data_IF_522509848818
#
_entry.id   IF_522509848818
#
_cell.length_a   1.000
_cell.length_b   1.000
_cell.length_c   1.000
_cell.angle_alpha   90.00
_cell.angle_beta   90.00
_cell.angle_gamma   90.00
#
_symmetry.space_group_name_H-M   'P 1'
#
loop_
_entity.id
_entity.type
_entity.pdbx_description
1 polymer ?
#
# COMPACT_ATOMS: atom_id res chain seq x y z
N UNK A 1 18.39 -0.64 -14.50
CA UNK A 1 17.86 0.60 -14.95
C UNK A 1 18.23 2.08 -15.37
N UNK A 2 17.97 2.77 -16.53
CA UNK A 2 18.99 3.48 -17.24
C UNK A 2 18.33 4.82 -16.91
N UNK A 3 18.85 5.89 -16.55
CA UNK A 3 18.03 7.24 -16.51
C UNK A 3 17.07 7.62 -17.89
N UNK A 4 17.95 7.60 -19.03
CA UNK A 4 17.67 8.41 -20.16
C UNK A 4 16.59 7.60 -20.75
N UNK A 5 16.68 6.03 -20.33
CA UNK A 5 14.94 5.00 -20.90
C UNK A 5 13.95 5.80 -20.49
N UNK A 6 13.84 6.02 -18.41
CA UNK A 6 12.82 6.72 -17.88
C UNK A 6 12.13 8.12 -18.24
N UNK A 7 13.09 9.11 -18.80
CA UNK A 7 12.86 10.35 -19.40
C UNK A 7 12.40 10.31 -20.74
N UNK A 8 13.14 9.39 -21.75
CA UNK A 8 12.36 8.81 -23.00
C UNK A 8 11.16 8.27 -22.84
N UNK A 9 10.71 7.41 -21.78
CA UNK A 9 9.17 6.65 -21.76
C UNK A 9 8.10 8.12 -21.04
N UNK A 10 8.72 8.72 -20.46
CA UNK A 10 7.88 9.98 -20.02
C UNK A 10 8.11 11.55 -20.32
N UNK A 11 8.23 11.09 -22.00
CA UNK A 11 7.95 12.15 -22.99
C UNK A 11 6.19 12.51 -23.30
N UNK A 12 6.60 13.30 -23.16
CA UNK A 12 4.29 14.17 -23.05
C UNK A 12 3.82 13.47 -22.18
N UNK A 13 4.19 13.48 -21.35
CA UNK A 13 3.13 13.03 -19.98
C UNK A 13 3.02 14.16 -19.28
N UNK A 14 1.58 13.89 -18.72
CA UNK A 14 1.24 14.63 -17.58
C UNK A 14 1.35 14.19 -16.29
N UNK A 15 1.46 12.69 -16.25
CA UNK A 15 1.63 12.14 -15.14
C UNK A 15 1.99 11.03 -15.16
N UNK A 16 3.37 10.54 -13.82
CA UNK A 16 4.11 9.68 -13.89
C UNK A 16 3.54 8.65 -13.03
N UNK A 17 3.07 7.19 -12.54
CA UNK A 17 2.80 6.64 -11.55
C UNK A 17 3.69 5.63 -11.05
N UNK A 18 4.41 6.11 -9.80
CA UNK A 18 5.49 5.66 -9.65
C UNK A 18 4.93 4.19 -8.46
N UNK A 19 4.98 2.76 -9.62
CA UNK A 19 4.36 1.86 -8.78
C UNK A 19 5.74 0.19 -8.78
N UNK A 20 6.53 1.37 -9.36
CA UNK A 20 7.52 0.18 -9.35
C UNK A 20 8.05 -0.49 -8.37
N UNK A 21 8.23 -2.08 -7.63
CA UNK A 21 9.09 -2.33 -7.36
C UNK A 21 9.78 -3.34 -7.54
N UNK A 22 10.74 -3.62 -6.63
CA UNK A 22 11.71 -4.49 -7.23
C UNK A 22 11.24 -6.01 -6.59
N UNK A 23 11.02 -7.60 -6.97
CA UNK A 23 10.33 -8.36 -7.19
C UNK A 23 10.89 -9.48 -5.89
N UNK A 24 9.84 -9.72 -5.16
CA UNK A 24 10.07 -10.47 -3.74
C UNK A 24 11.27 -9.60 -2.79
N UNK A 25 11.29 -8.33 -3.10
CA UNK A 25 11.91 -7.63 -1.80
C UNK A 25 13.36 -7.37 -2.16
N UNK A 26 14.07 -7.83 -2.97
CA UNK A 26 15.88 -8.42 -3.56
C UNK A 26 16.15 -6.70 -4.06
N UNK A 27 16.98 -6.42 -3.32
CA UNK A 27 18.02 -5.00 -3.08
C UNK A 27 17.31 -3.87 -3.24
N UNK A 28 15.98 -3.60 -2.20
CA UNK A 28 15.25 -2.41 -2.20
C UNK A 28 16.12 -1.42 -1.51
N UNK A 29 17.15 -1.77 -1.16
CA UNK A 29 18.00 -0.87 -0.26
C UNK A 29 18.69 -0.06 -1.76
N UNK A 30 19.34 -0.98 -2.21
CA UNK A 30 19.47 -0.39 -3.73
C UNK A 30 19.03 0.24 -4.81
N UNK A 31 17.71 -0.29 -4.77
CA UNK A 31 17.48 -0.07 -6.13
C UNK A 31 16.09 0.97 -6.11
N UNK A 32 15.30 1.27 -4.75
CA UNK A 32 14.02 1.82 -4.94
C UNK A 32 14.40 3.00 -5.02
N UNK A 33 15.06 3.83 -4.47
CA UNK A 33 16.08 5.07 -4.16
C UNK A 33 16.09 5.23 -5.57
N UNK A 34 16.88 5.15 -6.46
CA UNK A 34 17.80 5.34 -7.44
C UNK A 34 16.53 5.00 -8.51
N UNK A 35 15.56 4.19 -7.99
CA UNK A 35 14.59 4.39 -9.52
C UNK A 35 13.22 5.38 -9.37
N UNK A 36 12.90 6.23 -7.81
CA UNK A 36 12.67 7.02 -7.90
C UNK A 36 13.57 8.28 -8.02
N UNK A 37 14.46 8.62 -7.76
CA UNK A 37 15.65 9.46 -8.52
C UNK A 37 15.01 9.44 -10.10
N UNK A 38 15.15 8.53 -10.65
CA UNK A 38 15.15 8.42 -12.43
C UNK A 38 13.77 8.80 -12.87
N UNK A 39 12.54 8.48 -12.06
CA UNK A 39 11.07 9.16 -12.51
C UNK A 39 11.11 11.15 -11.91
N UNK A 40 12.28 11.71 -10.85
CA UNK A 40 12.33 12.76 -10.17
C UNK A 40 12.46 13.66 -11.62
N UNK A 41 13.58 13.34 -12.03
CA UNK A 41 14.05 13.20 -13.52
C UNK A 41 13.61 13.30 -14.59
N UNK A 42 12.99 12.11 -14.70
CA UNK A 42 11.75 12.13 -15.71
C UNK A 42 10.53 13.13 -15.81
N UNK A 43 10.01 13.30 -14.43
CA UNK A 43 9.24 14.30 -14.06
C UNK A 43 9.10 15.98 -14.42
N UNK A 44 10.72 16.04 -13.80
CA UNK A 44 11.43 17.31 -14.31
C UNK A 44 11.22 17.61 -15.74
N UNK A 45 11.89 16.69 -16.17
CA UNK A 45 12.21 16.83 -17.76
C UNK A 45 10.71 17.16 -18.78
N UNK A 46 9.79 16.24 -18.53
CA UNK A 46 8.47 16.51 -18.72
C UNK A 46 7.17 16.77 -17.98
N UNK A 47 7.51 18.15 -17.25
CA UNK A 47 6.72 18.46 -16.16
C UNK A 47 5.66 17.66 -15.59
N UNK A 48 5.96 16.38 -15.67
CA UNK A 48 5.28 15.89 -14.83
C UNK A 48 4.61 15.89 -13.56
N UNK A 49 3.04 15.25 -12.98
CA UNK A 49 3.34 15.33 -11.29
C UNK A 49 2.95 13.30 -11.20
N UNK A 50 4.24 13.48 -10.13
CA UNK A 50 4.46 11.81 -9.08
C UNK A 50 3.54 11.56 -8.94
N UNK A 51 2.78 10.52 -9.12
CA UNK A 51 1.83 9.65 -8.17
C UNK A 51 2.77 8.58 -7.70
N UNK A 52 2.61 8.74 -6.12
CA UNK A 52 3.43 7.47 -5.60
C UNK A 52 2.22 6.73 -4.84
N UNK A 53 1.98 5.41 -5.23
CA UNK A 53 1.14 4.61 -4.18
C UNK A 53 1.28 4.59 -2.61
N UNK A 54 1.29 5.04 -1.75
CA UNK A 54 1.94 5.01 -0.28
C UNK A 54 1.58 3.27 0.42
N UNK A 55 2.23 4.21 1.58
CA UNK A 55 2.35 2.09 2.56
C UNK A 55 2.16 3.20 3.48
N UNK A 56 1.93 2.02 4.81
CA UNK A 56 1.90 2.53 6.22
C UNK A 56 2.95 1.88 6.80
N UNK A 57 3.80 1.62 6.12
CA UNK A 57 5.62 1.12 6.80
C UNK A 57 6.32 2.45 7.00
N UNK A 58 5.84 3.46 6.87
CA UNK A 58 6.59 4.50 7.81
C UNK A 58 6.18 4.98 9.31
N UNK A 59 5.11 4.60 9.42
CA UNK A 59 4.84 4.73 10.98
C UNK A 59 5.19 3.33 11.79
N UNK A 60 4.87 3.41 13.36
CA UNK A 60 5.17 2.35 13.84
C UNK A 60 4.14 2.12 14.42
N UNK A 61 2.98 1.00 14.21
CA UNK A 61 1.76 0.78 14.72
C UNK A 61 1.45 0.80 16.11
N UNK A 62 2.63 0.71 16.99
CA UNK A 62 2.66 0.71 18.20
C UNK A 62 2.59 1.85 18.90
N UNK A 63 2.92 3.02 18.12
CA UNK A 63 2.76 4.49 18.82
C UNK A 63 1.63 5.33 18.21
N UNK A 64 1.23 4.89 16.62
CA UNK A 64 0.11 5.32 15.79
C UNK A 64 -0.60 4.66 15.62
N UNK A 65 -2.27 4.28 16.28
CA UNK A 65 -3.00 3.57 15.55
C UNK A 65 -3.81 4.18 14.93
N UNK A 66 -4.12 5.76 14.87
CA UNK A 66 -4.59 6.14 13.83
C UNK A 66 -3.53 6.88 13.14
N UNK A 67 -3.55 6.97 11.83
CA UNK A 67 -2.52 8.11 11.19
C UNK A 67 -3.83 8.73 10.13
N UNK A 68 -2.81 10.23 10.07
CA UNK A 68 -3.37 11.14 9.39
C UNK A 68 -2.02 12.21 8.86
N UNK A 69 -2.48 13.25 7.48
CA UNK A 69 -1.50 13.63 6.94
C UNK A 69 -0.41 14.58 8.25
N UNK A 70 -0.66 14.67 9.23
CA UNK A 70 -0.16 14.95 10.36
C UNK A 70 1.17 14.37 11.43
N UNK A 71 0.53 13.14 11.55
CA UNK A 71 1.08 12.14 11.63
C UNK A 71 2.43 11.69 11.47
N UNK A 72 3.76 11.94 12.49
CA UNK A 72 5.00 12.06 12.26
C UNK A 72 5.38 10.56 12.11
N UNK A 73 6.19 10.49 11.21
CA UNK A 73 6.32 8.97 10.35
C UNK A 73 7.73 8.67 11.45
N UNK A 74 7.65 7.35 12.34
CA UNK A 74 8.02 6.68 12.85
C UNK A 74 8.50 4.95 12.04
N UNK A 75 9.35 4.94 11.13
CA UNK A 75 9.39 3.86 10.72
C UNK A 75 10.66 2.73 12.01
N UNK A 76 9.43 1.46 11.70
CA UNK A 76 10.12 0.55 12.59
C UNK A 76 11.16 -0.27 12.14
N UNK A 77 11.49 -0.51 10.82
CA UNK A 77 12.17 -0.87 9.74
C UNK A 77 12.73 -0.43 8.43
N UNK A 78 13.32 -1.28 7.90
CA UNK A 78 14.70 -0.31 6.84
C UNK A 78 13.50 -0.20 5.35
N UNK A 79 12.39 -0.97 5.76
CA UNK A 79 11.44 -0.52 4.48
C UNK A 79 10.49 0.63 4.94
N UNK A 80 9.94 0.69 5.79
CA UNK A 80 9.61 1.76 6.66
C UNK A 80 10.38 2.82 6.31
N UNK A 81 11.87 3.10 6.51
CA UNK A 81 12.58 4.12 6.43
C UNK A 81 12.95 4.48 5.11
N UNK A 82 13.23 3.63 4.23
CA UNK A 82 13.30 3.84 2.69
C UNK A 82 12.12 4.42 2.29
N UNK A 83 10.68 4.25 2.36
CA UNK A 83 9.46 4.99 2.32
C UNK A 83 9.48 6.17 2.69
N UNK A 84 9.61 6.59 3.78
CA UNK A 84 9.93 7.65 4.48
C UNK A 84 10.98 9.06 3.62
N UNK A 85 12.20 7.94 3.55
CA UNK A 85 13.50 8.81 2.15
C UNK A 85 12.33 9.28 0.74
N UNK A 86 11.95 8.24 0.69
CA UNK A 86 11.33 8.36 -0.64
C UNK A 86 10.24 9.63 -1.10
N UNK A 87 9.47 9.78 0.43
CA UNK A 87 8.29 11.14 0.82
C UNK A 87 9.51 12.09 0.57
N UNK A 88 10.21 12.05 2.05
CA UNK A 88 11.26 13.32 1.63
C UNK A 88 12.14 14.39 0.69
N UNK A 89 12.19 12.82 -0.37
CA UNK A 89 12.99 13.50 -1.52
C UNK A 89 11.84 14.12 -2.83
N UNK A 90 10.62 13.73 -3.05
CA UNK A 90 9.55 14.14 -3.32
C UNK A 90 8.88 15.46 -2.95
N UNK A 91 9.31 15.62 -1.90
CA UNK A 91 8.98 17.04 -0.33
C UNK A 91 9.86 17.73 -1.18
N UNK A 92 10.92 17.39 -1.14
CA UNK A 92 12.24 18.27 -1.38
C UNK A 92 12.59 18.57 -3.03
N UNK A 93 11.85 17.84 -3.95
CA UNK A 93 11.84 18.23 -5.08
C UNK A 93 10.68 19.56 -5.54
N UNK A 94 9.76 19.54 -4.63
CA UNK A 94 8.38 20.85 -4.60
C UNK A 94 8.69 21.94 -4.74
N UNK A 95 8.73 23.08 -4.89
CA UNK A 95 7.07 22.66 -6.20
C UNK A 95 7.51 22.59 -7.88
N UNK A 96 9.25 22.56 -7.90
CA UNK A 96 9.40 22.15 -9.40
C UNK A 96 8.66 20.81 -9.94
N UNK A 97 9.01 19.86 -9.01
CA UNK A 97 8.33 18.68 -9.48
C UNK A 97 7.31 18.20 -8.63
N UNK A 98 5.49 18.21 -8.84
CA UNK A 98 4.74 18.37 -8.03
C UNK A 98 4.28 16.72 -7.73
N UNK A 99 4.26 16.27 -7.00
CA UNK A 99 3.80 14.86 -6.30
C UNK A 99 2.37 14.44 -5.79
N UNK A 100 1.77 14.00 -5.88
CA UNK A 100 0.90 12.49 -4.97
C UNK A 100 0.91 11.75 -4.34
N UNK A 101 1.11 11.76 -3.01
CA UNK A 101 1.30 10.27 -2.25
C UNK A 101 -0.01 9.80 -1.56
N UNK A 102 -0.76 9.10 -2.09
CA UNK A 102 -1.92 7.91 -1.49
C UNK A 102 -1.39 6.92 -0.94
N UNK A 103 -1.27 7.06 0.95
CA UNK A 103 -0.60 5.79 1.56
C UNK A 103 -2.44 5.28 1.72
N UNK A 104 -2.01 3.59 1.64
CA UNK A 104 -2.96 2.64 1.41
C UNK A 104 -2.48 1.68 2.76
N UNK A 105 -3.56 0.67 3.46
CA UNK A 105 -3.57 -0.45 3.97
C UNK A 105 -2.83 -1.60 2.78
N UNK A 106 -3.11 -2.85 3.25
CA UNK A 106 -2.67 -4.18 2.46
C UNK A 106 -3.81 -4.11 1.18
N UNK A 107 -3.01 -4.47 0.14
CA UNK A 107 -3.55 -4.27 -1.13
C UNK A 107 -4.62 -5.59 -1.52
N UNK A 108 -5.66 -5.88 -2.07
CA UNK A 108 -6.53 -6.83 -2.53
C UNK A 108 -7.26 -6.43 -3.67
N UNK A 109 -7.48 -7.09 -4.72
CA UNK A 109 -8.07 -6.73 -5.82
C UNK A 109 -8.06 -7.57 -7.27
N UNK A 110 -7.97 -7.32 -8.02
CA UNK A 110 -7.61 -7.76 -9.64
C UNK A 110 -6.05 -6.84 -9.53
N UNK A 111 -5.43 -8.00 -10.08
CA UNK A 111 -3.86 -7.37 -10.23
C UNK A 111 -3.23 -7.51 -9.06
N UNK A 112 -3.64 -7.53 -7.98
CA UNK A 112 -2.99 -7.86 -6.36
C UNK A 112 -2.08 -8.88 -6.17
N UNK A 113 -1.33 -9.88 -7.84
CA UNK A 113 -1.64 -11.24 -7.00
C UNK A 113 0.11 -11.64 -6.20
N UNK A 114 0.45 -10.28 -5.80
CA UNK A 114 1.81 -10.57 -5.04
C UNK A 114 1.13 -9.89 -3.26
N UNK A 115 -0.07 -9.69 -3.22
CA UNK A 115 -0.39 -8.92 -1.61
C UNK A 115 -0.67 -10.25 -0.85
N UNK A 116 -0.93 -9.80 0.87
CA UNK A 116 -1.13 -10.68 1.70
C UNK A 116 -2.40 -11.64 1.67
N UNK A 117 -3.27 -10.85 0.79
CA UNK A 117 -4.34 -11.46 0.33
C UNK A 117 -4.17 -12.45 -0.55
N UNK A 118 -4.05 -12.21 -1.44
CA UNK A 118 -3.74 -12.86 -2.55
C UNK A 118 -2.87 -14.64 -1.95
N UNK A 119 -1.62 -13.92 -1.60
CA UNK A 119 -0.55 -15.25 -1.32
C UNK A 119 -1.18 -15.91 0.70
N UNK A 120 -2.00 -15.69 0.78
CA UNK A 120 -2.77 -15.99 2.28
C UNK A 120 -3.92 -16.36 2.68
N UNK A 121 -5.01 -15.22 2.42
CA UNK A 121 -6.12 -15.50 2.62
C UNK A 121 -7.30 -15.71 1.13
N UNK A 122 -6.36 -16.16 -0.06
CA UNK A 122 -7.05 -16.32 -0.96
C UNK A 122 -6.07 -16.99 -1.98
N UNK A 123 -4.81 -17.83 -1.14
CA UNK A 123 -4.21 -18.80 -2.10
C UNK A 123 -4.77 -19.76 -2.65
N UNK A 124 -4.91 -19.90 -4.60
CA UNK A 124 -4.80 -20.88 -4.98
C UNK A 124 -4.21 -22.14 -4.46
N UNK A 125 -4.85 -23.47 -5.07
CA UNK A 125 -6.65 -24.17 -4.75
C UNK A 125 -6.91 -23.49 -3.21
N UNK A 126 -7.90 -22.61 -3.34
CA UNK A 126 -8.49 -21.83 -1.98
C UNK A 126 -8.83 -23.22 -1.05
N UNK A 127 -7.77 -24.32 -0.14
CA UNK A 127 -8.64 -24.90 0.74
C UNK A 127 -8.68 -24.67 1.83
N UNK A 128 -8.00 -23.64 2.25
CA UNK A 128 -7.88 -22.78 3.63
C UNK A 128 -7.77 -21.55 3.87
N UNK A 129 -7.67 -21.07 4.63
CA UNK A 129 -7.68 -19.18 4.69
C UNK A 129 -6.20 -19.48 6.13
N UNK A 130 -5.49 -18.32 5.87
CA UNK A 130 -4.29 -18.16 5.91
C UNK A 130 -3.88 -16.88 6.60
N UNK A 131 -4.51 -16.94 7.84
CA UNK A 131 -4.79 -15.47 8.37
C UNK A 131 -3.70 -14.83 8.83
N UNK A 132 -3.13 -13.81 8.90
CA UNK A 132 -1.67 -13.32 9.26
C UNK A 132 -1.98 -12.71 10.78
N UNK A 133 -3.00 -11.86 10.67
CA UNK A 133 -3.67 -11.27 11.91
C UNK A 133 -3.33 -11.88 12.85
N UNK A 134 -2.79 -10.95 13.72
CA UNK A 134 -3.19 -11.14 15.54
C UNK A 134 -4.60 -11.28 15.97
N UNK A 135 -5.39 -12.30 16.51
CA UNK A 135 -7.14 -12.26 16.86
C UNK A 135 -6.99 -10.87 17.86
N UNK A 136 -8.13 -10.77 17.17
CA UNK A 136 -8.98 -9.19 17.67
C UNK A 136 -8.23 -8.18 17.69
N UNK A 137 -7.48 -7.94 16.78
CA UNK A 137 -6.36 -6.76 16.09
C UNK A 137 -7.07 -6.50 14.84
N UNK A 138 -7.45 -5.10 14.32
CA UNK A 138 -7.74 -4.84 12.82
C UNK A 138 -6.54 -4.10 12.45
N UNK A 139 -7.42 -5.07 11.20
CA UNK A 139 -6.14 -4.81 9.75
C UNK A 139 -6.85 -3.43 8.71
N UNK A 140 -5.97 -2.70 8.20
CA UNK A 140 -6.77 -1.93 6.79
C UNK A 140 -6.01 -2.54 5.95
N UNK A 141 -7.42 -2.50 4.82
CA UNK A 141 -7.38 -3.11 3.12
C UNK A 141 -7.22 -2.00 2.41
N UNK A 142 -7.11 -2.33 1.24
CA UNK A 142 -7.34 -1.20 0.34
C UNK A 142 -7.34 -2.00 -1.12
N UNK A 143 -8.80 -1.72 -1.22
CA UNK A 143 -9.19 -2.14 -2.81
C UNK A 143 -8.40 -1.63 -3.70
N UNK A 144 -7.73 -2.59 -4.96
CA UNK A 144 -7.23 -1.73 -5.67
C UNK A 144 -8.06 -0.43 -6.64
N UNK A 145 -9.15 -1.00 -7.13
CA UNK A 145 -9.65 -0.40 -7.95
C UNK A 145 -10.03 0.58 -7.69
N UNK A 146 -10.93 0.86 -6.32
CA UNK A 146 -11.40 2.21 -5.50
C UNK A 146 -9.93 3.35 -5.48
N UNK A 147 -8.94 2.85 -4.82
CA UNK A 147 -7.94 3.36 -4.91
C UNK A 147 -7.71 4.08 -6.05
N UNK A 148 -7.16 3.04 -7.24
CA UNK A 148 -7.17 3.63 -8.80
C UNK A 148 -8.22 4.75 -8.93
N UNK A 149 -9.20 4.76 -8.91
CA UNK A 149 -10.79 5.92 -9.16
C UNK A 149 -10.27 6.94 -7.99
N UNK A 150 -9.63 6.69 -6.66
CA UNK A 150 -9.36 8.23 -5.92
C UNK A 150 -8.56 8.57 -6.43
N UNK A 151 -7.65 8.19 -7.04
CA UNK A 151 -6.37 8.64 -7.42
C UNK A 151 -6.68 9.57 -8.77
N UNK A 152 -7.23 8.76 -9.74
CA UNK A 152 -8.07 9.89 -11.11
C UNK A 152 -8.87 11.00 -10.74
N UNK A 153 -9.55 10.70 -9.40
CA UNK A 153 -10.60 11.80 -9.26
C UNK A 153 -9.89 12.96 -8.56
N UNK A 154 -8.75 12.85 -7.87
CA UNK A 154 -7.72 13.72 -7.48
C UNK A 154 -6.92 14.30 -8.34
N UNK A 155 -6.57 13.80 -9.58
CA UNK A 155 -5.72 14.12 -10.44
C UNK A 155 -6.56 14.92 -11.59
N UNK A 156 -8.00 14.86 -11.89
CA UNK A 156 -8.89 15.58 -11.86
C UNK A 156 -9.41 16.62 -11.06
N UNK A 157 -8.91 16.71 -10.06
CA UNK A 157 -9.39 18.23 -9.44
C UNK A 157 -7.86 19.51 -10.02
N UNK A 158 -8.59 20.76 -9.64
CA UNK A 158 -7.88 22.01 -10.12
C UNK A 158 -6.85 21.96 -9.34
N UNK A 159 -5.58 22.04 -10.15
CA UNK A 159 -4.36 22.48 -10.08
C UNK A 159 -3.61 22.99 -8.36
N UNK A 160 -4.26 23.82 -7.56
CA UNK A 160 -4.71 24.63 -6.57
C UNK A 160 -5.28 24.01 -5.43
N UNK A 161 -6.00 23.10 -5.72
CA UNK A 161 -6.98 22.57 -4.77
C UNK A 161 -5.98 21.58 -3.82
N UNK A 162 -4.40 21.10 -4.60
CA UNK A 162 -3.77 19.56 -4.15
C UNK A 162 -2.15 20.32 -4.24
N UNK A 163 -1.40 20.71 -2.94
CA UNK A 163 -0.75 21.10 -2.42
C UNK A 163 0.48 20.84 -3.38
N UNK A 164 1.65 21.29 -3.47
CA UNK A 164 2.72 21.24 -4.38
C UNK A 164 3.20 19.42 -4.49
N UNK A 165 3.28 19.35 -3.39
CA UNK A 165 3.52 17.62 -2.48
C UNK A 165 2.53 17.02 -1.62
N UNK A 166 1.75 16.58 -2.41
CA UNK A 166 0.25 16.33 -1.18
C UNK A 166 0.20 14.85 -0.58
N UNK A 167 -0.15 14.71 0.07
CA UNK A 167 0.06 13.30 1.27
C UNK A 167 -0.90 13.45 1.99
N UNK A 168 -2.17 11.94 1.29
CA UNK A 168 -3.32 11.81 1.68
C UNK A 168 -3.06 9.84 2.42
N UNK A 169 -4.34 9.72 3.24
CA UNK A 169 -4.71 8.37 3.64
C UNK A 169 -5.61 8.23 2.95
N UNK A 170 -5.66 6.72 2.27
CA UNK A 170 -6.94 5.85 1.67
C UNK A 170 -7.30 5.30 2.71
N UNK A 171 -8.50 5.67 3.48
CA UNK A 171 -9.09 4.69 4.59
C UNK A 171 -9.54 2.88 4.25
N UNK A 172 -9.86 2.93 3.32
CA UNK A 172 -10.09 1.98 2.42
C UNK A 172 -11.20 0.78 3.44
N UNK A 173 -11.36 -0.41 3.88
CA UNK A 173 -11.85 -0.73 4.37
C UNK A 173 -11.23 -1.47 5.38
N UNK A 174 -11.62 -1.04 6.70
CA UNK A 174 -10.83 -1.10 8.03
C UNK A 174 -11.50 -2.84 8.95
N UNK A 175 -11.18 -3.78 9.00
CA UNK A 175 -11.37 -4.86 9.59
C UNK A 175 -10.86 -4.86 11.15
N UNK A 176 -12.01 -4.38 11.70
CA UNK A 176 -11.65 -3.91 12.87
C UNK A 176 -11.08 -5.36 14.42
N UNK A 177 -11.52 -6.44 13.95
CA UNK A 177 -10.64 -7.38 14.53
C UNK A 177 -10.31 -8.78 13.79
N UNK A 178 -9.81 -8.40 12.34
CA UNK A 178 -9.21 -9.31 11.54
C UNK A 178 -10.56 -10.70 11.37
N UNK A 179 -11.71 -10.31 11.33
CA UNK A 179 -12.67 -11.85 10.83
C UNK A 179 -13.79 -11.00 9.79
N UNK A 180 -13.51 -9.89 9.42
CA UNK A 180 -14.48 -9.32 8.57
C UNK A 180 -14.20 -9.99 7.12
N UNK A 181 -12.51 -9.39 6.82
CA UNK A 181 -11.96 -10.35 5.82
C UNK A 181 -12.21 -11.46 5.36
N UNK A 182 -11.91 -12.46 6.78
CA UNK A 182 -12.31 -14.12 6.36
C UNK A 182 -13.76 -14.71 6.12
N UNK A 183 -14.49 -13.74 6.75
CA UNK A 183 -16.04 -13.58 6.37
C UNK A 183 -16.18 -13.83 4.83
N UNK A 184 -15.55 -12.60 4.44
CA UNK A 184 -15.98 -11.88 3.21
C UNK A 184 -15.40 -13.12 2.03
N UNK A 185 -14.42 -13.82 2.49
CA UNK A 185 -13.65 -14.87 1.59
C UNK A 185 -14.19 -15.75 1.51
N UNK A 186 -15.09 -16.93 2.81
CA UNK A 186 -15.74 -17.78 2.88
C UNK A 186 -17.30 -17.29 2.33
N UNK A 187 -17.60 -15.86 2.23
CA UNK A 187 -18.97 -16.10 1.30
C UNK A 187 -18.57 -16.02 -0.21
N UNK A 188 -17.79 -14.84 -0.35
CA UNK A 188 -17.47 -14.95 -1.78
C UNK A 188 -17.44 -16.57 -2.11
N UNK A 189 -16.55 -17.25 -2.01
CA UNK A 189 -15.92 -18.83 -2.70
C UNK A 189 -17.43 -19.85 -2.48
N UNK A 190 -18.57 -19.19 -1.72
CA UNK A 190 -19.32 -20.06 -1.29
C UNK A 190 -19.00 -21.71 -0.52
N UNK A 191 -17.65 -21.03 0.12
CA UNK A 191 -17.51 -22.48 1.49
C UNK A 191 -17.13 -21.72 2.40
N UNK A 192 -18.38 -21.73 3.59
CA UNK A 192 -18.49 -21.29 4.62
C UNK A 192 -17.38 -22.01 5.61
N UNK A 193 -17.51 -23.40 5.39
CA UNK A 193 -16.81 -24.43 5.84
C UNK A 193 -14.92 -24.10 5.81
N UNK A 194 -14.79 -23.12 4.89
CA UNK A 194 -13.24 -23.11 4.95
C UNK A 194 -12.57 -22.78 5.86
N UNK A 195 -11.55 -23.89 6.76
CA UNK A 195 -10.77 -23.39 8.01
C UNK A 195 -9.61 -22.87 7.45
N UNK A 196 -9.80 -22.10 8.55
CA UNK A 196 -8.86 -21.43 8.79
C UNK A 196 -7.78 -21.50 9.96
N UNK A 197 -6.41 -20.97 9.35
CA UNK A 197 -5.06 -21.16 10.12
C UNK A 197 -4.64 -20.27 10.35
N UNK A 198 -3.63 -19.46 11.54
CA UNK A 198 -2.90 -18.86 11.55
C UNK A 198 -1.43 -18.78 10.64
N UNK A 199 -1.19 -17.84 10.09
CA UNK A 199 0.21 -17.40 9.85
C UNK A 199 1.04 -18.17 10.89
N UNK A 200 2.31 -18.09 9.76
CA UNK A 200 3.06 -19.59 10.93
C UNK A 200 4.28 -18.63 12.04
N UNK A 201 3.50 -17.31 12.56
CA UNK A 201 4.73 -16.05 12.60
C UNK A 201 5.94 -16.62 13.78
N UNK A 202 5.64 -17.85 14.53
CA UNK A 202 6.49 -18.57 15.30
C UNK A 202 8.10 -19.00 14.20
N UNK A 203 7.86 -19.66 13.16
CA UNK A 203 8.65 -20.41 12.67
C UNK A 203 9.60 -19.50 11.49
N UNK A 204 8.68 -18.40 11.03
CA UNK A 204 9.06 -17.36 10.68
C UNK A 204 10.34 -16.86 11.46
N UNK A 205 9.81 -15.79 12.41
CA UNK A 205 10.81 -15.44 13.54
C UNK A 205 11.94 -16.82 13.66
N UNK A 206 11.86 -17.69 14.10
CA UNK A 206 12.94 -19.14 13.90
C UNK A 206 14.29 -19.29 12.85
N UNK A 207 13.10 -18.53 11.64
CA UNK A 207 14.32 -18.87 10.72
C UNK A 207 14.59 -17.20 10.11
N UNK A 208 14.36 -16.56 10.51
CA UNK A 208 14.86 -15.10 10.33
C UNK A 208 16.25 -14.52 10.30
N UNK A 209 17.19 -15.22 11.27
CA UNK A 209 18.40 -15.11 11.34
C UNK A 209 19.08 -15.44 9.76
N UNK A 210 18.15 -16.66 9.36
CA UNK A 210 19.05 -17.57 8.43
C UNK A 210 18.73 -16.66 6.83
N UNK A 211 18.25 -15.46 7.28
CA UNK A 211 17.75 -14.30 6.02
C UNK A 211 16.50 -14.64 5.04
N UNK A 212 16.62 -13.75 3.45
CA UNK A 212 15.15 -14.18 3.06
C UNK A 212 14.30 -13.81 3.54
N UNK A 213 13.18 -14.79 2.59
CA UNK A 213 11.71 -14.36 3.19
C UNK A 213 11.01 -14.55 4.76
N UNK A 214 11.98 -15.26 5.39
CA UNK A 214 11.60 -15.25 7.12
C UNK A 214 12.22 -13.89 7.34
N UNK A 215 13.24 -13.24 7.29
CA UNK A 215 13.55 -11.81 7.78
C UNK A 215 12.64 -10.65 6.83
N UNK A 216 12.24 -10.79 5.55
CA UNK A 216 11.56 -9.99 4.99
C UNK A 216 9.95 -9.83 6.24
N UNK A 217 9.55 -10.85 6.03
CA UNK A 217 7.78 -10.95 6.74
C UNK A 217 8.05 -10.71 8.08
N UNK A 218 9.27 -11.40 8.47
CA UNK A 218 8.97 -9.90 9.96
C UNK A 218 9.44 -8.64 10.62
N UNK A 219 9.64 -8.09 9.37
CA UNK A 219 9.87 -6.64 9.22
C UNK A 219 8.07 -6.66 9.27
N UNK A 220 7.44 -6.76 8.76
CA UNK A 220 6.11 -5.91 8.58
C UNK A 220 4.95 -6.97 9.67
N UNK A 221 5.68 -8.30 10.42
CA UNK A 221 4.85 -8.37 11.47
C UNK A 221 4.22 -7.25 12.45
N UNK A 222 4.71 -6.56 12.46
CA UNK A 222 4.19 -5.10 13.74
C UNK A 222 2.72 -4.78 13.13
N UNK A 223 2.46 -4.47 11.67
CA UNK A 223 1.29 -4.17 11.62
C UNK A 223 0.17 -5.27 11.35
N UNK A 224 0.39 -6.43 11.77
CA UNK A 224 -0.27 -7.60 11.62
C UNK A 224 -0.96 -7.90 13.28
N UNK A 225 0.34 -7.20 14.38
CA UNK A 225 0.01 -7.49 15.77
C UNK A 225 -0.49 -6.49 16.18
N UNK A 226 -0.65 -5.26 15.82
CA UNK A 226 -1.13 -3.96 16.22
C UNK A 226 -2.28 -3.29 15.23
N UNK A 227 -3.43 -3.06 15.56
CA UNK A 227 -4.41 -1.67 14.90
C UNK A 227 -3.52 -0.88 14.39
N UNK A 228 -4.07 -0.85 13.31
CA UNK A 228 -3.53 0.66 12.85
C UNK A 228 -4.85 1.34 11.59
N UNK A 229 -4.85 1.98 11.89
CA UNK A 229 -6.45 3.05 10.70
C UNK A 229 -6.15 3.81 9.90
N UNK A 230 -5.95 4.33 9.23
CA UNK A 230 -6.20 5.86 8.17
C UNK A 230 -7.18 6.55 8.23
N UNK A 231 -7.26 7.53 8.94
CA UNK A 231 -7.84 8.83 8.86
C UNK A 231 -7.63 9.47 7.25
N UNK A 232 -8.83 9.32 6.36
CA UNK A 232 -9.41 9.59 5.28
C UNK A 232 -9.85 11.48 5.35
N UNK A 233 -9.88 11.65 6.37
CA UNK A 233 -10.66 13.04 6.74
C UNK A 233 -10.50 14.17 5.62
N UNK A 234 -9.56 13.83 5.22
CA UNK A 234 -8.52 15.14 4.55
C UNK A 234 -8.64 15.03 3.11
N UNK A 235 -8.74 13.54 2.21
CA UNK A 235 -9.18 12.82 1.22
C UNK A 235 -10.93 13.27 1.02
N UNK A 236 -11.50 13.12 1.81
CA UNK A 236 -12.88 13.29 1.96
C UNK A 236 -13.44 14.97 1.74
N UNK A 237 -12.40 15.70 2.64
CA UNK A 237 -13.17 16.92 2.25
C UNK A 237 -12.38 17.54 0.85
N UNK A 238 -11.19 16.95 0.16
CA UNK A 238 -10.98 17.42 -1.22
C UNK A 238 -11.81 16.75 -2.35
N UNK A 239 -12.80 15.56 -1.98
CA UNK A 239 -13.84 15.17 -3.16
C UNK A 239 -15.15 15.18 -2.90
N UNK A 240 -15.16 14.90 -1.36
CA UNK A 240 -16.63 15.02 -1.18
C UNK A 240 -17.32 13.38 -1.04
N UNK A 241 -17.18 12.72 -1.87
CA UNK A 241 -16.88 11.51 -1.68
C UNK A 241 -15.74 10.30 -2.41
N UNK A 242 -15.37 9.35 -1.27
CA UNK A 242 -14.69 8.81 -1.71
C UNK A 242 -14.80 7.29 -1.99
N UNK A 243 -14.74 6.73 -3.30
CA UNK A 243 -14.93 5.36 -3.70
C UNK A 243 -14.71 4.34 -2.67
N UNK A 244 -15.91 3.50 -2.63
CA UNK A 244 -15.44 2.36 -1.53
C UNK A 244 -17.14 1.55 -1.75
N UNK A 245 -16.21 0.28 -2.38
CA UNK A 245 -16.91 -0.72 -3.21
C UNK A 245 -17.34 -1.88 -1.83
N UNK A 246 -18.21 -2.24 -1.57
CA UNK A 246 -18.78 -3.09 -0.36
C UNK A 246 -17.79 -4.27 -0.41
N UNK A 247 -17.36 -4.37 1.10
CA UNK A 247 -16.24 -5.44 1.10
C UNK A 247 -16.52 -6.84 0.19
N UNK A 248 -17.68 -7.20 0.43
CA UNK A 248 -18.58 -8.37 -0.24
C UNK A 248 -18.62 -8.70 -1.77
N UNK A 249 -18.65 -7.65 -2.33
CA UNK A 249 -18.59 -7.26 -3.76
C UNK A 249 -16.87 -7.20 -4.03
N UNK A 250 -16.16 -6.44 -3.32
CA UNK A 250 -14.69 -6.23 -3.55
C UNK A 250 -13.63 -7.61 -3.58
N UNK A 251 -14.55 -8.70 -2.63
CA UNK A 251 -13.38 -9.73 -2.88
C UNK A 251 -14.37 -11.05 -3.36
N UNK A 252 -15.40 -10.63 -3.89
CA UNK A 252 -16.12 -11.68 -5.19
C UNK A 252 -15.08 -11.25 -6.31
N UNK A 253 -14.71 -10.15 -6.61
CA UNK A 253 -14.29 -9.66 -7.56
C UNK A 253 -12.50 -10.26 -7.11
N UNK A 254 -12.01 -9.99 -6.46
CA UNK A 254 -10.44 -10.38 -6.07
C UNK A 254 -10.31 -12.30 -6.17
N UNK A 255 -11.45 -12.64 -6.00
CA UNK A 255 -11.73 -14.15 -5.99
C UNK A 255 -11.72 -14.36 -7.63
N UNK A 256 -12.14 -14.06 -8.58
CA UNK A 256 -12.93 -14.25 -9.94
C UNK A 256 -10.81 -14.42 -10.79
N UNK A 257 -9.81 -14.26 -10.52
CA UNK A 257 -8.35 -14.20 -10.77
C UNK A 257 -7.97 -15.49 -11.14
#
# INVERSE_FOLDING_TARGET
>A
MNRADVVRAAERTSVIVHAVNPPGYRGWDRLVLPMLDNTLAAAQEAGARIVLPGTIYNYDPTLAPVIDETTTQHPRGRKGAIRVEMEKRLAEAAPEVRSLVVRAGDFFGPGAGQSWFAQTLAKPPLTRIVNPATRDVGHAWAYLPDLAETIIHLLELPADRLLPCERLQFPGHYDADGRAMVAAVRRASGRTDLPERRFPWALMRALAPFGGFPREVMEVRPFWAHAMRLDGSRLMELLGDVPCTSLDTAVVDALRI
#
